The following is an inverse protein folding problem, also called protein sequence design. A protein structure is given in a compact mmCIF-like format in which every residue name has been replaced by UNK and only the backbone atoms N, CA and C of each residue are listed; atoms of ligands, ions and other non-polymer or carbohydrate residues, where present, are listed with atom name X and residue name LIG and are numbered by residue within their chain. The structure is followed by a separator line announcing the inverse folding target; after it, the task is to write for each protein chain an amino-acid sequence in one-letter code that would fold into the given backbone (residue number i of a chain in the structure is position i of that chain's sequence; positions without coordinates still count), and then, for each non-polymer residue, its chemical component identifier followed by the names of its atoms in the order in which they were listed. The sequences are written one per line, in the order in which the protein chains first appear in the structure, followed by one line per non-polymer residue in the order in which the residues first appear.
data_IF_957523558583
#
_entry.id   IF_957523558583
#
_cell.length_a   1.000
_cell.length_b   1.000
_cell.length_c   1.000
_cell.angle_alpha   90.00
_cell.angle_beta   90.00
_cell.angle_gamma   90.00
#
_symmetry.space_group_name_H-M   'P 1'
#
loop_
_entity.id
_entity.type
_entity.pdbx_description
1 polymer ?
#
# COMPACT_ATOMS: atom_id res chain seq x y z
N UNK A 1 46.79 -2.66 -5.19
CA UNK A 1 45.44 -2.94 -4.48
C UNK A 1 44.59 -1.84 -6.20
N UNK A 2 43.88 -2.22 -6.49
CA UNK A 2 42.69 -2.13 -7.58
C UNK A 2 41.08 -1.99 -5.89
N UNK A 3 40.67 -0.65 -6.28
CA UNK A 3 39.52 -0.27 -5.49
C UNK A 3 38.38 -0.66 -6.75
N UNK A 4 37.92 -2.14 -6.11
CA UNK A 4 36.35 -2.43 -7.10
C UNK A 4 35.73 -1.65 -6.23
N UNK A 5 34.56 -1.30 -7.12
CA UNK A 5 33.60 -0.84 -5.88
C UNK A 5 32.18 -1.84 -6.70
N UNK A 6 31.84 -2.73 -5.46
CA UNK A 6 31.14 -3.80 -5.37
C UNK A 6 29.87 -2.99 -5.83
N UNK A 7 29.35 -1.80 -5.47
CA UNK A 7 28.30 -0.97 -5.01
C UNK A 7 28.03 0.08 -6.07
N UNK A 8 26.69 0.19 -6.43
CA UNK A 8 26.17 2.05 -7.08
C UNK A 8 26.05 2.77 -5.75
N UNK A 9 26.82 3.82 -6.10
CA UNK A 9 26.84 5.03 -4.70
C UNK A 9 25.10 5.66 -4.83
N UNK A 10 24.69 5.85 -5.74
CA UNK A 10 23.52 6.73 -6.19
C UNK A 10 22.07 5.24 -5.32
N UNK A 11 22.69 4.00 -5.20
CA UNK A 11 21.74 3.43 -4.45
C UNK A 11 21.30 3.50 -3.21
N UNK A 12 22.46 4.23 -2.43
CA UNK A 12 22.32 4.15 -0.69
C UNK A 12 21.73 5.02 -0.18
N UNK A 13 20.68 5.91 -0.82
CA UNK A 13 19.74 6.63 -0.76
C UNK A 13 18.69 5.31 -0.45
N UNK A 14 18.84 4.20 -1.28
CA UNK A 14 17.25 3.75 -0.92
C UNK A 14 17.48 2.79 0.03
N UNK A 15 18.74 2.73 0.61
CA UNK A 15 19.20 1.72 1.87
C UNK A 15 18.68 2.15 2.92
N UNK A 16 18.86 4.02 2.86
CA UNK A 16 19.00 4.43 4.28
C UNK A 16 16.76 4.54 4.02
N UNK A 17 15.95 4.12 3.56
CA UNK A 17 14.73 4.23 4.18
C UNK A 17 14.04 3.59 5.10
N UNK A 18 13.26 5.06 6.25
CA UNK A 18 12.96 4.90 7.35
C UNK A 18 11.63 3.97 7.43
N UNK A 19 10.83 3.78 6.42
CA UNK A 19 9.81 3.44 5.67
C UNK A 19 9.85 1.97 5.30
N UNK A 20 9.54 0.96 6.22
CA UNK A 20 9.79 -0.37 5.59
C UNK A 20 8.92 -1.11 5.15
N UNK A 21 7.80 -0.91 4.21
CA UNK A 21 6.78 -0.82 3.35
C UNK A 21 7.43 -0.45 2.28
N UNK A 22 8.54 0.37 1.68
CA UNK A 22 8.97 0.57 0.43
C UNK A 22 10.46 0.28 0.44
N UNK A 23 10.88 -0.88 1.49
CA UNK A 23 11.90 -1.59 1.47
C UNK A 23 11.93 -2.42 -0.05
N UNK A 24 13.07 -2.43 -0.87
CA UNK A 24 12.94 -4.42 -1.72
C UNK A 24 12.62 -5.52 -1.28
N UNK A 25 12.77 -6.27 -1.37
CA UNK A 25 12.59 -7.94 -1.15
C UNK A 25 14.00 -8.21 -1.19
N UNK A 26 14.79 -7.75 -1.74
CA UNK A 26 16.11 -8.60 -1.57
C UNK A 26 16.66 -7.65 -0.52
N UNK A 27 16.70 -6.15 -0.51
CA UNK A 27 16.83 -5.21 0.87
C UNK A 27 16.79 -5.97 2.00
N UNK A 28 15.39 -5.91 2.30
CA UNK A 28 14.72 -6.55 3.57
C UNK A 28 15.47 -8.02 3.83
N UNK A 29 15.57 -8.64 3.23
CA UNK A 29 15.84 -9.95 3.39
C UNK A 29 17.41 -9.75 3.94
N UNK A 30 18.18 -8.99 3.72
CA UNK A 30 19.47 -8.37 3.52
C UNK A 30 19.77 -7.82 4.84
N UNK A 31 18.75 -7.02 5.54
CA UNK A 31 19.17 -6.36 6.20
C UNK A 31 17.56 -6.92 7.42
N UNK A 32 17.26 -7.57 7.44
CA UNK A 32 15.92 -8.48 8.36
C UNK A 32 16.89 -9.32 9.64
N UNK A 33 16.94 -8.56 10.72
CA UNK A 33 17.28 -9.42 11.73
C UNK A 33 15.72 -10.37 12.49
N UNK A 34 16.25 -11.50 13.20
CA UNK A 34 15.39 -12.14 14.24
C UNK A 34 14.99 -11.44 15.34
N UNK A 35 13.55 -11.18 15.88
CA UNK A 35 13.19 -10.65 17.27
C UNK A 35 12.30 -11.19 17.42
N UNK A 36 12.09 -11.18 18.77
CA UNK A 36 10.92 -11.94 19.51
C UNK A 36 9.37 -11.28 19.45
N UNK A 37 8.39 -11.96 19.45
CA UNK A 37 6.99 -11.09 18.99
C UNK A 37 6.31 -11.77 20.69
N UNK A 38 5.63 -10.65 21.31
CA UNK A 38 4.83 -10.64 22.26
C UNK A 38 2.97 -11.07 21.70
N UNK A 39 2.85 -12.34 22.05
CA UNK A 39 1.60 -12.67 20.99
C UNK A 39 0.41 -13.03 22.59
N UNK A 40 -0.39 -12.67 22.50
CA UNK A 40 -1.60 -13.08 22.98
C UNK A 40 -2.81 -13.86 21.94
N UNK A 41 -3.52 -14.46 23.05
CA UNK A 41 -4.80 -14.84 22.34
C UNK A 41 -5.79 -14.19 22.22
N UNK A 42 -7.06 -14.02 21.48
CA UNK A 42 -8.34 -13.33 21.97
C UNK A 42 -8.55 -13.53 23.55
N UNK A 43 -8.65 -12.72 24.76
CA UNK A 43 -8.99 -12.51 25.79
C UNK A 43 -10.37 -11.95 25.96
N UNK A 44 -11.22 -12.01 26.11
CA UNK A 44 -12.35 -11.48 26.61
C UNK A 44 -13.02 -10.97 25.08
N UNK A 45 -13.40 -9.70 25.27
CA UNK A 45 -14.24 -8.95 24.52
C UNK A 45 -13.64 -7.62 23.96
N UNK A 46 -12.55 -6.77 24.76
CA UNK A 46 -11.94 -6.43 24.65
C UNK A 46 -10.23 -5.87 24.94
N UNK A 47 -9.62 -5.25 24.39
CA UNK A 47 -7.81 -5.14 24.57
C UNK A 47 -7.42 -4.75 26.05
N UNK A 48 -8.29 -4.25 26.64
CA UNK A 48 -7.71 -4.09 28.08
C UNK A 48 -8.26 -5.16 28.67
N UNK A 49 -9.35 -6.67 28.73
CA UNK A 49 -9.43 -7.58 28.98
C UNK A 49 -7.95 -8.59 28.89
N UNK A 50 -6.77 -8.41 28.25
CA UNK A 50 -5.61 -8.70 28.07
C UNK A 50 -4.87 -8.17 29.18
N UNK A 51 -4.70 -9.37 30.24
CA UNK A 51 -3.70 -9.05 30.89
C UNK A 51 -1.92 -9.26 30.81
N UNK A 52 -0.96 -9.25 31.70
CA UNK A 52 0.57 -9.46 31.58
C UNK A 52 0.50 -11.37 30.97
N UNK A 53 -0.30 -11.79 31.80
CA UNK A 53 -0.07 -13.29 31.95
C UNK A 53 -0.27 -14.04 31.14
N UNK A 54 -1.33 -13.44 29.91
CA UNK A 54 -1.67 -13.91 29.06
C UNK A 54 -0.38 -13.31 27.48
N UNK A 55 0.37 -12.81 27.92
CA UNK A 55 1.16 -12.65 26.86
C UNK A 55 2.68 -13.18 26.59
N UNK A 56 2.87 -14.18 25.95
CA UNK A 56 3.49 -15.59 25.33
C UNK A 56 5.16 -15.10 24.58
N UNK A 57 6.05 -15.24 24.33
CA UNK A 57 7.29 -14.78 23.74
C UNK A 57 7.23 -15.75 22.60
N UNK A 58 7.66 -15.20 21.03
CA UNK A 58 7.14 -15.96 19.91
C UNK A 58 7.89 -15.51 18.87
N UNK A 59 8.64 -16.53 18.19
CA UNK A 59 9.74 -16.17 16.89
C UNK A 59 8.05 -16.13 15.96
N UNK A 60 8.62 -14.63 14.89
CA UNK A 60 7.86 -14.58 13.85
C UNK A 60 7.70 -16.31 13.14
N UNK A 61 8.16 -16.87 13.15
CA UNK A 61 7.67 -18.34 12.40
C UNK A 61 7.21 -19.33 12.97
N UNK A 62 7.03 -19.00 14.35
CA UNK A 62 6.04 -20.09 15.00
C UNK A 62 4.80 -19.42 15.23
N UNK A 63 4.77 -17.34 15.38
CA UNK A 63 3.17 -17.11 15.03
C UNK A 63 2.92 -17.15 13.71
N UNK A 64 3.77 -17.58 12.47
CA UNK A 64 3.53 -17.71 11.44
C UNK A 64 2.71 -19.01 11.18
N UNK A 65 3.23 -20.19 11.46
CA UNK A 65 3.02 -21.51 11.70
C UNK A 65 1.64 -21.65 12.23
N UNK A 66 1.25 -20.89 13.71
CA UNK A 66 0.02 -20.86 14.14
C UNK A 66 -0.99 -20.04 13.67
N UNK A 67 -0.65 -19.28 12.66
CA UNK A 67 -1.41 -18.17 11.71
C UNK A 67 -2.18 -19.23 10.28
N UNK A 68 -1.14 -19.59 10.02
CA UNK A 68 -1.57 -20.41 8.97
C UNK A 68 -2.17 -21.91 8.98
N UNK A 69 -2.33 -22.38 10.49
CA UNK A 69 -3.54 -23.59 10.96
C UNK A 69 -4.73 -23.79 10.31
N UNK A 70 -4.90 -24.73 8.96
CA UNK A 70 -5.81 -25.39 8.26
C UNK A 70 -7.12 -25.41 9.46
N UNK A 71 -6.54 -25.97 10.48
CA UNK A 71 -7.91 -25.70 11.61
C UNK A 71 -8.37 -24.32 12.14
N UNK A 72 -7.63 -23.32 11.67
CA UNK A 72 -8.41 -21.57 12.16
C UNK A 72 -8.99 -21.42 11.24
N UNK A 73 -9.73 -21.60 9.95
CA UNK A 73 -10.37 -20.68 8.97
C UNK A 73 -10.53 -19.60 8.89
N UNK A 74 -10.51 -18.42 9.84
CA UNK A 74 -11.01 -17.12 10.18
C UNK A 74 -9.90 -16.61 11.29
N UNK A 75 -8.60 -17.08 10.96
CA UNK A 75 -7.28 -16.87 11.81
C UNK A 75 -7.17 -14.96 11.68
N UNK A 76 -7.37 -14.09 12.84
CA UNK A 76 -7.29 -13.04 12.04
C UNK A 76 -6.52 -11.61 13.57
N UNK A 77 -5.66 -11.61 13.16
CA UNK A 77 -4.15 -10.98 14.16
C UNK A 77 -3.77 -8.77 13.52
N UNK A 78 -4.21 -8.71 15.06
CA UNK A 78 -3.89 -7.30 15.38
C UNK A 78 -2.44 -6.98 15.95
N UNK A 79 -1.28 -6.59 14.84
CA UNK A 79 -0.33 -5.92 15.10
C UNK A 79 -0.49 -4.75 15.82
N UNK A 80 -0.03 -4.69 17.34
CA UNK A 80 0.21 -3.16 18.33
C UNK A 80 1.40 -2.92 18.30
N UNK A 81 1.33 -1.61 18.33
CA UNK A 81 2.83 -1.24 18.99
C UNK A 81 3.09 0.33 18.84
N UNK A 82 4.09 0.72 19.12
CA UNK A 82 4.43 2.27 18.61
C UNK A 82 5.19 2.32 17.11
N UNK A 83 5.25 3.49 17.04
CA UNK A 83 6.10 4.36 15.63
C UNK A 83 7.79 3.71 15.80
N UNK A 84 7.76 2.78 14.87
CA UNK A 84 9.19 2.44 14.72
C UNK A 84 9.66 1.13 15.83
N UNK A 85 8.21 0.18 15.87
CA UNK A 85 8.19 -0.94 16.93
C UNK A 85 8.51 -2.27 15.80
N UNK A 86 8.40 -1.97 14.53
CA UNK A 86 8.93 -2.88 13.83
C UNK A 86 7.37 -3.22 12.86
N UNK A 87 6.18 -3.09 12.90
CA UNK A 87 4.71 -3.72 12.83
C UNK A 87 4.93 -3.53 11.40
N UNK A 88 5.29 -2.61 10.38
CA UNK A 88 5.18 -2.72 9.05
C UNK A 88 6.18 -4.06 8.23
N UNK A 89 7.40 -4.18 9.58
CA UNK A 89 8.82 -5.21 8.78
C UNK A 89 8.22 -6.09 9.00
N UNK A 90 7.26 -6.97 10.39
CA UNK A 90 6.65 -8.14 10.71
C UNK A 90 5.64 -8.16 9.32
N UNK A 91 4.65 -7.28 8.89
CA UNK A 91 3.64 -7.57 7.87
C UNK A 91 4.52 -7.55 6.23
N UNK A 92 5.87 -6.85 6.16
CA UNK A 92 6.73 -7.25 5.51
C UNK A 92 6.87 -8.86 5.12
N UNK A 93 7.77 -8.79 6.31
CA UNK A 93 8.43 -10.16 7.23
C UNK A 93 7.43 -11.55 6.22
N UNK A 94 6.13 -11.50 7.03
CA UNK A 94 5.04 -12.48 6.49
C UNK A 94 4.88 -12.12 4.95
N UNK A 95 4.64 -11.05 4.57
CA UNK A 95 4.36 -11.30 2.83
C UNK A 95 5.38 -12.43 2.28
N UNK A 96 6.61 -12.08 2.44
CA UNK A 96 7.69 -12.77 2.02
C UNK A 96 7.89 -14.17 2.07
N UNK A 97 7.01 -14.30 3.48
CA UNK A 97 7.31 -16.25 3.58
C UNK A 97 5.99 -16.44 3.92
N UNK A 98 4.91 -15.89 3.42
CA UNK A 98 3.18 -16.68 3.27
C UNK A 98 3.38 -17.10 1.51
N UNK A 99 3.86 -17.85 1.17
CA UNK A 99 3.81 -18.38 -0.36
C UNK A 99 2.01 -18.74 -0.58
N UNK A 100 1.58 -18.37 -1.98
CA UNK A 100 0.96 -18.15 -2.38
C UNK A 100 0.79 -20.23 -3.33
N UNK A 101 -0.85 -20.44 -3.01
CA UNK A 101 -0.77 -21.57 -3.77
C UNK A 101 -2.37 -21.57 -4.30
N UNK A 102 -2.65 -23.09 -5.35
CA UNK A 102 -3.90 -23.04 -5.73
C UNK A 102 -4.85 -22.74 -4.41
N UNK A 103 -4.67 -22.84 -3.17
CA UNK A 103 -6.06 -22.24 -2.31
C UNK A 103 -5.91 -21.31 -1.85
N UNK A 104 -4.64 -20.31 -1.96
CA UNK A 104 -4.61 -19.33 -0.96
C UNK A 104 -3.80 -17.95 -2.16
N UNK A 105 -4.68 -17.07 -2.28
CA UNK A 105 -4.38 -16.10 -2.89
C UNK A 105 -3.79 -14.78 -1.30
N UNK A 106 -2.96 -14.55 -1.87
CA UNK A 106 -2.19 -13.41 -0.90
C UNK A 106 -2.20 -11.81 -1.22
N UNK A 107 -2.79 -10.80 -0.62
CA UNK A 107 -3.19 -9.55 -1.41
C UNK A 107 -2.28 -8.77 -0.50
N UNK A 108 -1.64 -7.50 -0.42
CA UNK A 108 -0.92 -6.77 0.43
C UNK A 108 -1.77 -5.61 0.24
N UNK A 109 -2.80 -4.89 1.13
CA UNK A 109 -3.45 -3.91 1.28
C UNK A 109 -2.79 -2.58 1.92
N UNK A 110 -1.93 -1.70 0.95
CA UNK A 110 -0.92 -0.40 1.92
C UNK A 110 -2.09 0.14 2.58
N UNK A 111 -1.38 0.82 3.56
CA UNK A 111 -2.19 2.08 4.31
C UNK A 111 -2.78 3.30 3.12
N UNK A 112 -1.94 3.51 2.06
CA UNK A 112 -2.31 4.64 1.34
C UNK A 112 -3.28 3.51 -0.02
N UNK A 113 -4.49 4.14 -0.52
CA UNK A 113 -5.18 3.45 -1.65
C UNK A 113 -6.05 2.62 -0.80
N UNK A 114 -6.59 2.50 -0.03
CA UNK A 114 -7.39 1.66 0.75
C UNK A 114 -8.84 2.15 0.69
N UNK A 115 -9.64 2.29 -0.53
CA UNK A 115 -10.90 2.29 -1.10
C UNK A 115 -11.59 0.64 -1.14
N UNK A 116 -12.70 0.29 -0.70
CA UNK A 116 -12.77 -1.10 -0.95
C UNK A 116 -13.16 -1.09 -2.75
N UNK A 117 -13.28 -0.44 -3.45
CA UNK A 117 -13.37 -0.26 -4.81
C UNK A 117 -11.48 -0.81 -5.20
N UNK A 118 -10.50 -0.21 -4.84
CA UNK A 118 -9.15 -0.46 -5.15
C UNK A 118 -8.84 -2.49 -4.21
N UNK A 119 -9.40 -2.57 -3.39
CA UNK A 119 -9.37 -3.83 -2.95
C UNK A 119 -9.65 -4.55 -3.87
N UNK A 120 -11.35 -4.16 -4.19
CA UNK A 120 -11.91 -5.37 -5.75
C UNK A 120 -11.14 -5.37 -6.65
N UNK A 121 -10.25 -4.37 -7.01
CA UNK A 121 -9.73 -4.42 -8.06
C UNK A 121 -8.57 -5.42 -8.03
N UNK A 122 -7.08 -5.35 -6.95
CA UNK A 122 -6.48 -5.77 -6.33
C UNK A 122 -7.36 -7.47 -6.30
N UNK A 123 -8.09 -7.73 -6.19
CA UNK A 123 -8.31 -9.51 -6.19
C UNK A 123 -9.01 -9.75 -7.45
N UNK A 124 -9.76 -8.92 -8.32
CA UNK A 124 -9.79 -9.27 -9.85
C UNK A 124 -8.51 -9.71 -10.66
N UNK A 125 -7.89 -8.63 -10.47
CA UNK A 125 -6.58 -8.42 -11.11
C UNK A 125 -5.65 -9.76 -11.02
N UNK A 126 -5.73 -10.91 -10.22
CA UNK A 126 -5.29 -12.19 -9.41
C UNK A 126 -6.28 -13.37 -10.62
N UNK A 127 -7.61 -12.89 -11.05
CA UNK A 127 -8.06 -13.86 -12.22
C UNK A 127 -7.45 -13.93 -13.48
N UNK A 128 -7.86 -15.28 -14.01
CA UNK A 128 -7.05 -15.27 -15.40
C UNK A 128 -8.10 -13.86 -16.63
N UNK A 129 -7.00 -13.39 -17.11
CA UNK A 129 -7.30 -12.43 -18.30
C UNK A 129 -8.94 -12.58 -18.60
N UNK A 130 -9.54 -13.46 -19.34
CA UNK A 130 -10.45 -13.84 -20.05
C UNK A 130 -11.58 -13.75 -19.02
N UNK A 131 -11.36 -13.57 -17.84
CA UNK A 131 -12.83 -13.37 -16.97
C UNK A 131 -12.53 -12.20 -16.04
N UNK A 132 -11.16 -11.32 -16.20
CA UNK A 132 -11.54 -10.05 -15.37
C UNK A 132 -12.45 -9.12 -16.23
N UNK A 133 -13.06 -8.61 -17.65
CA UNK A 133 -13.52 -7.97 -17.64
C UNK A 133 -14.68 -7.79 -17.20
N UNK A 134 -15.62 -8.94 -16.98
CA UNK A 134 -17.30 -8.61 -16.57
C UNK A 134 -16.87 -8.47 -15.29
N UNK A 135 -15.81 -8.56 -14.31
CA UNK A 135 -16.38 -8.26 -13.06
C UNK A 135 -15.65 -6.58 -13.21
N UNK A 136 -14.79 -6.12 -13.77
CA UNK A 136 -14.57 -5.20 -14.05
C UNK A 136 -15.85 -4.12 -14.54
N UNK A 137 -16.58 -4.99 -15.39
CA UNK A 137 -17.57 -3.91 -15.71
C UNK A 137 -18.93 -3.70 -14.82
N UNK A 138 -18.77 -5.11 -13.97
CA UNK A 138 -19.88 -5.31 -12.89
C UNK A 138 -19.42 -3.86 -11.86
N UNK A 139 -18.15 -3.58 -11.54
CA UNK A 139 -17.66 -2.96 -10.83
C UNK A 139 -17.88 -1.64 -10.78
N UNK A 140 -17.26 -1.35 -12.63
CA UNK A 140 -17.35 0.18 -12.91
C UNK A 140 -19.34 0.54 -12.88
N UNK A 141 -20.16 -0.22 -13.35
CA UNK A 141 -21.50 -0.24 -13.08
C UNK A 141 -21.84 0.28 -11.50
N UNK A 142 -21.46 -0.69 -10.46
CA UNK A 142 -21.72 -0.44 -9.17
C UNK A 142 -21.55 1.18 -8.71
N UNK A 143 -20.27 1.70 -9.17
CA UNK A 143 -19.78 2.98 -9.12
C UNK A 143 -20.33 3.85 -10.15
N UNK A 144 -20.89 3.95 -10.84
CA UNK A 144 -21.85 5.18 -11.57
C UNK A 144 -22.97 5.30 -11.20
N UNK A 145 -23.46 3.94 -10.55
CA UNK A 145 -24.86 4.65 -10.29
C UNK A 145 -25.14 5.68 -8.84
N UNK A 146 -24.34 5.84 -8.39
CA UNK A 146 -24.12 6.89 -7.21
C UNK A 146 -23.35 7.90 -7.38
N UNK A 147 -22.05 8.62 -8.45
CA UNK A 147 -21.29 9.26 -8.73
C UNK A 147 -21.52 10.23 -9.97
N UNK A 148 -21.94 11.77 -9.71
CA UNK A 148 -22.13 12.78 -10.98
C UNK A 148 -20.86 13.05 -11.73
N UNK A 149 -21.35 13.21 -12.81
CA UNK A 149 -20.19 13.40 -14.19
C UNK A 149 -19.23 14.46 -13.09
N UNK A 150 -19.71 15.64 -12.13
CA UNK A 150 -19.55 16.40 -11.83
C UNK A 150 -18.25 15.43 -10.55
N UNK A 151 -18.66 14.79 -10.13
CA UNK A 151 -17.97 14.16 -8.90
C UNK A 151 -17.14 13.20 -9.28
N UNK A 152 -17.33 12.74 -10.92
CA UNK A 152 -15.92 12.11 -11.42
C UNK A 152 -14.83 13.16 -12.07
N UNK A 153 -15.23 14.02 -12.44
CA UNK A 153 -14.18 15.57 -12.78
C UNK A 153 -13.59 15.55 -11.50
N UNK A 154 -14.30 15.72 -10.31
CA UNK A 154 -13.26 16.66 -8.95
C UNK A 154 -12.36 15.19 -8.41
N UNK A 155 -13.03 14.18 -8.51
CA UNK A 155 -12.27 12.64 -8.52
C UNK A 155 -10.82 12.99 -9.32
N UNK A 156 -11.28 12.93 -10.71
CA UNK A 156 -9.88 13.00 -11.10
C UNK A 156 -8.72 13.73 -11.39
N UNK A 157 -9.13 15.40 -10.58
CA UNK A 157 -8.24 15.90 -10.16
C UNK A 157 -7.60 15.43 -9.03
N UNK A 158 -8.53 15.19 -8.23
CA UNK A 158 -8.07 14.79 -7.11
C UNK A 158 -7.12 13.40 -6.63
N UNK A 159 -7.35 12.65 -7.88
CA UNK A 159 -6.32 11.39 -8.00
C UNK A 159 -5.37 12.22 -8.84
N UNK A 160 -5.19 12.96 -10.10
CA UNK A 160 -4.16 13.60 -10.16
C UNK A 160 -3.06 14.23 -9.51
N UNK A 161 -4.18 15.00 -8.49
CA UNK A 161 -2.71 15.83 -7.41
C UNK A 161 -2.07 14.86 -6.45
N UNK A 162 -2.86 13.76 -6.43
CA UNK A 162 -2.37 12.37 -5.54
C UNK A 162 -1.16 11.77 -6.35
N UNK A 163 -1.20 11.23 -7.25
CA UNK A 163 -0.23 10.80 -8.54
C UNK A 163 1.01 11.53 -8.38
N UNK A 164 1.24 12.86 -9.01
CA UNK A 164 1.99 13.68 -9.29
C UNK A 164 2.87 14.10 -7.31
N UNK A 165 2.49 14.17 -6.36
CA UNK A 165 2.73 13.96 -5.18
C UNK A 165 3.71 12.33 -4.50
N UNK A 166 2.85 11.59 -5.06
CA UNK A 166 4.06 10.30 -5.10
C UNK A 166 4.76 10.08 -5.93
N UNK A 167 5.27 10.63 -7.04
CA UNK A 167 5.82 10.89 -7.98
C UNK A 167 7.19 10.98 -7.70
N UNK A 168 7.78 10.33 -8.01
CA UNK A 168 10.06 10.15 -7.60
C UNK A 168 10.43 11.27 -9.00
N UNK A 169 11.10 12.07 -8.85
CA UNK A 169 11.87 12.75 -9.85
C UNK A 169 12.86 11.64 -9.95
N UNK A 170 13.11 11.63 -11.29
CA UNK A 170 14.13 11.16 -11.97
C UNK A 170 15.73 11.90 -11.32
N UNK A 171 16.98 11.03 -11.31
CA UNK A 171 17.90 11.15 -10.43
C UNK A 171 18.72 12.70 -10.92
N UNK A 172 18.33 12.69 -12.27
CA UNK A 172 18.27 13.80 -13.62
C UNK A 172 17.38 15.27 -13.48
N UNK A 173 16.70 14.98 -12.69
CA UNK A 173 15.80 15.76 -12.97
C UNK A 173 15.94 17.58 -12.95
N UNK A 174 15.16 18.26 -13.76
CA UNK A 174 16.02 19.53 -13.99
C UNK A 174 15.22 21.15 -12.29
N UNK A 175 15.77 21.74 -12.64
CA UNK A 175 15.35 22.62 -11.42
C UNK A 175 13.87 22.88 -11.76
N UNK A 176 13.02 22.77 -12.42
CA UNK A 176 12.38 22.85 -13.10
C UNK A 176 10.70 22.18 -12.58
N UNK A 177 11.65 20.60 -12.89
CA UNK A 177 10.54 19.50 -12.73
C UNK A 177 10.71 19.31 -10.62
N UNK A 178 11.76 19.70 -10.64
CA UNK A 178 12.04 19.85 -8.93
C UNK A 178 10.85 20.76 -8.34
N UNK A 179 10.55 22.17 -8.84
CA UNK A 179 9.99 22.74 -8.39
C UNK A 179 8.69 22.63 -8.71
N UNK A 180 7.87 21.86 -9.73
CA UNK A 180 6.94 21.65 -10.48
C UNK A 180 6.30 20.58 -9.57
N UNK A 181 6.81 19.38 -9.01
CA UNK A 181 6.50 18.59 -8.36
C UNK A 181 5.83 19.06 -6.88
N UNK A 182 6.06 20.21 -6.81
CA UNK A 182 6.06 20.56 -5.34
C UNK A 182 4.71 21.09 -5.35
N UNK A 183 4.32 22.06 -6.23
CA UNK A 183 3.27 22.94 -6.86
C UNK A 183 2.56 22.50 -7.43
N UNK A 184 2.57 22.07 -8.64
CA UNK A 184 1.47 21.66 -9.65
C UNK A 184 0.72 20.63 -8.84
N UNK A 185 0.29 19.82 -7.68
CA UNK A 185 -1.05 19.21 -6.67
C UNK A 185 -1.54 20.51 -6.41
N UNK A 186 -1.02 21.46 -5.91
CA UNK A 186 -1.54 22.65 -5.48
C UNK A 186 -2.57 23.05 -6.18
N UNK A 187 -2.11 23.46 -7.89
CA UNK A 187 -2.82 23.57 -8.93
C UNK A 187 -4.18 23.19 -9.06
N UNK A 188 -4.18 21.54 -8.94
CA UNK A 188 -5.07 20.61 -9.42
C UNK A 188 -5.82 20.33 -8.25
N UNK A 189 -5.66 21.04 -7.03
CA UNK A 189 -6.44 21.66 -5.56
C UNK A 189 -6.93 22.88 -5.94
N UNK A 190 -6.68 24.14 -6.12
CA UNK A 190 -7.10 25.36 -5.91
C UNK A 190 -8.22 25.42 -6.82
N UNK A 191 -9.06 25.87 -5.62
CA UNK A 191 -10.54 25.85 -5.71
C UNK A 191 -11.04 27.28 -7.09
N UNK A 192 -9.77 28.26 -7.06
CA UNK A 192 -10.71 29.29 -8.34
C UNK A 192 -9.90 28.34 -9.76
N UNK A 193 -9.10 27.71 -9.91
CA UNK A 193 -8.60 27.55 -10.85
C UNK A 193 -9.55 25.84 -11.15
N UNK A 194 -9.70 25.53 -10.47
CA UNK A 194 -11.05 24.29 -10.67
C UNK A 194 -12.02 24.60 -11.03
N UNK A 195 -12.74 25.49 -10.64
CA UNK A 195 -14.09 26.89 -10.75
C UNK A 195 -13.72 27.03 -12.13
N UNK A 196 -12.47 27.90 -12.60
CA UNK A 196 -12.71 28.60 -13.77
C UNK A 196 -12.14 28.11 -14.85
N UNK A 197 -11.33 26.70 -14.62
CA UNK A 197 -10.65 26.09 -15.62
C UNK A 197 -10.56 24.52 -15.66
N UNK A 198 -11.16 23.96 -14.88
CA UNK A 198 -11.31 22.23 -14.89
C UNK A 198 -12.53 21.71 -15.00
N UNK A 199 -13.24 22.23 -14.73
CA UNK A 199 -14.86 21.71 -13.84
C UNK A 199 -15.84 21.87 -14.98
N UNK A 200 -15.63 22.79 -15.96
CA UNK A 200 -15.99 23.43 -17.16
C UNK A 200 -16.32 21.92 -18.15
N UNK A 201 -17.61 22.14 -18.67
CA UNK A 201 -18.27 20.80 -19.96
C UNK A 201 -17.19 21.23 -21.00
N UNK A 202 -16.57 22.21 -21.77
CA UNK A 202 -15.77 22.15 -22.71
C UNK A 202 -14.38 22.30 -22.30
N UNK A 203 -13.98 21.44 -21.45
CA UNK A 203 -12.27 21.34 -21.01
C UNK A 203 -11.90 20.01 -21.33
N UNK A 204 -10.46 19.62 -21.08
CA UNK A 204 -9.73 18.44 -20.91
C UNK A 204 -10.34 17.53 -20.07
N UNK A 205 -10.65 17.45 -18.98
CA UNK A 205 -11.04 16.95 -17.84
C UNK A 205 -12.40 16.62 -18.25
N UNK A 206 -13.03 17.26 -18.72
CA UNK A 206 -14.68 17.05 -19.15
C UNK A 206 -14.47 15.91 -20.79
N UNK A 207 -13.61 15.94 -21.27
CA UNK A 207 -13.38 15.17 -22.67
C UNK A 207 -12.89 13.01 -21.78
N UNK A 208 -12.06 13.49 -20.75
CA UNK A 208 -11.47 12.15 -19.72
C UNK A 208 -13.04 11.49 -19.54
N UNK A 209 -13.76 12.07 -18.55
CA UNK A 209 -15.10 11.64 -17.89
C UNK A 209 -15.97 11.71 -18.43
#
# INVERSE_FOLDING_TARGET
MKNYLCWEPGAVRQVINPFAEHISDGLFRAVHSDWDLKVSPQVGKRFQDIGEANWVDMTPAAFLGDFLLENRPHALAAILGTTGSGKSHLVHWMRLNIKPDASRLVLVVRKSGTSLRAIVKMIIAELPDDQQASFLETLQSAGDGTQSRDDQKQQLLNDLAQVIREDKLAPDADEVEQALIGSLPNLFQDPHMRKAHFLGDDTVIAEIV
#
